data_IF_766493473306
#
_entry.id   IF_766493473306
#
_cell.length_a   1.000
_cell.length_b   1.000
_cell.length_c   1.000
_cell.angle_alpha   90.00
_cell.angle_beta   90.00
_cell.angle_gamma   90.00
#
_symmetry.space_group_name_H-M   'P 1'
#
loop_
_entity.id
_entity.type
_entity.pdbx_description
1 polymer ?
#
# COMPACT_ATOMS: atom_id res chain seq x y z
N UNK A 1 0.98 -0.21 3.03
CA UNK A 1 0.22 0.59 3.81
C UNK A 1 -0.43 2.12 2.59
N UNK A 2 0.43 3.11 2.07
CA UNK A 2 0.33 3.76 1.29
C UNK A 2 -0.58 3.69 0.16
N UNK A 3 -0.76 2.30 -0.56
CA UNK A 3 -1.23 2.44 -1.69
C UNK A 3 -2.45 1.93 -1.66
N UNK A 4 -2.97 1.31 -0.12
CA UNK A 4 -4.35 0.47 -0.35
C UNK A 4 -5.20 1.31 0.35
N UNK A 5 -6.72 1.27 -0.64
CA UNK A 5 -7.36 2.58 -0.52
C UNK A 5 -8.49 2.45 1.07
N UNK A 6 -8.28 3.96 1.50
CA UNK A 6 -8.86 3.95 2.47
C UNK A 6 -10.41 3.07 3.23
N UNK A 7 -10.98 2.12 2.06
CA UNK A 7 -11.96 1.36 1.99
C UNK A 7 -11.74 0.21 2.40
N UNK A 8 -10.84 -0.58 2.32
CA UNK A 8 -10.15 -2.19 2.74
C UNK A 8 -9.88 -2.19 4.20
N UNK A 9 -9.57 -0.81 4.76
CA UNK A 9 -9.64 -0.99 6.33
C UNK A 9 -11.16 -0.94 6.96
N UNK A 10 -11.81 -0.86 6.27
CA UNK A 10 -13.17 -1.40 6.95
C UNK A 10 -13.42 -2.86 7.04
N UNK A 11 -12.43 -3.80 6.70
CA UNK A 11 -12.62 -5.11 6.47
C UNK A 11 -11.46 -5.51 7.65
N UNK A 12 -12.39 -7.10 7.97
CA UNK A 12 -11.03 -7.11 8.82
C UNK A 12 -9.54 -7.67 8.54
N UNK A 13 -8.81 -8.23 9.56
CA UNK A 13 -7.15 -8.79 8.81
C UNK A 13 -7.74 -10.15 7.53
N UNK A 14 -8.66 -10.26 7.51
CA UNK A 14 -8.55 -11.33 6.45
C UNK A 14 -9.47 -11.02 5.62
N UNK A 15 -10.16 -10.04 5.60
CA UNK A 15 -10.63 -9.38 4.44
C UNK A 15 -10.07 -8.58 3.63
N UNK A 16 -8.98 -7.94 4.64
CA UNK A 16 -7.88 -7.24 4.12
C UNK A 16 -6.84 -8.19 2.89
N UNK A 17 -6.30 -8.92 3.64
CA UNK A 17 -5.42 -10.22 2.74
C UNK A 17 -6.12 -10.43 1.75
N UNK A 18 -7.50 -10.44 1.28
CA UNK A 18 -8.29 -11.09 0.46
C UNK A 18 -8.45 -10.10 -0.68
N UNK A 19 -8.98 -9.01 -0.42
CA UNK A 19 -8.84 -7.91 -1.04
C UNK A 19 -7.84 -7.60 -1.88
N UNK A 20 -6.51 -7.08 -1.29
CA UNK A 20 -5.02 -6.76 -1.13
C UNK A 20 -4.46 -8.05 -2.15
N UNK A 21 -4.95 -9.10 -2.07
CA UNK A 21 -4.32 -10.47 -2.13
C UNK A 21 -4.64 -10.63 -3.81
N UNK A 22 -6.00 -10.72 -3.51
CA UNK A 22 -6.62 -10.91 -4.68
C UNK A 22 -6.58 -10.24 -6.29
N UNK A 23 -6.35 -9.19 -5.63
CA UNK A 23 -6.21 -8.07 -6.67
C UNK A 23 -4.80 -8.39 -7.37
N UNK A 24 -3.88 -8.31 -6.43
CA UNK A 24 -2.23 -8.96 -7.12
C UNK A 24 -2.47 -10.45 -7.77
N UNK A 25 -3.25 -11.52 -7.43
CA UNK A 25 -3.08 -12.36 -7.65
C UNK A 25 -3.77 -12.09 -9.20
N UNK A 26 -4.77 -11.78 -9.04
CA UNK A 26 -5.56 -11.55 -10.53
C UNK A 26 -4.63 -10.63 -11.39
N UNK A 27 -3.96 -9.74 -11.36
CA UNK A 27 -3.26 -9.42 -11.81
C UNK A 27 -1.99 -9.88 -12.31
N UNK A 28 -0.93 -10.67 -11.89
CA UNK A 28 -0.30 -11.06 -12.07
C UNK A 28 -0.70 -12.89 -12.66
N UNK A 29 -1.99 -13.08 -11.98
CA UNK A 29 -2.37 -14.42 -12.99
C UNK A 29 -2.69 -14.29 -14.50
N UNK A 30 -3.02 -12.95 -14.62
CA UNK A 30 -3.71 -12.51 -16.25
C UNK A 30 -2.57 -12.46 -17.08
N UNK A 31 -1.62 -11.77 -16.17
CA UNK A 31 -0.32 -11.53 -17.47
C UNK A 31 0.63 -12.95 -17.25
N UNK A 32 0.56 -13.73 -15.89
CA UNK A 32 0.95 -14.95 -16.48
C UNK A 32 0.31 -16.21 -17.68
N UNK A 33 -1.04 -15.79 -17.62
CA UNK A 33 -1.70 -16.28 -18.57
C UNK A 33 -1.47 -16.06 -20.39
N UNK A 34 -1.56 -14.16 -20.34
CA UNK A 34 -1.10 -13.91 -21.48
C UNK A 34 0.32 -14.49 -22.23
N UNK A 35 1.26 -14.84 -21.17
CA UNK A 35 2.63 -14.89 -21.52
C UNK A 35 2.43 -17.11 -21.63
N UNK A 36 2.07 -17.53 -20.52
CA UNK A 36 2.32 -18.63 -20.78
C UNK A 36 1.02 -19.40 -21.59
N UNK A 37 -0.13 -18.71 -22.08
CA UNK A 37 -1.04 -19.44 -22.01
C UNK A 37 -1.86 -20.61 -21.53
N UNK A 38 -1.20 -21.13 -20.70
CA UNK A 38 -1.31 -22.13 -19.70
C UNK A 38 -2.17 -21.81 -19.09
N UNK A 39 -3.43 -22.20 -18.66
CA UNK A 39 -3.82 -21.80 -17.31
C UNK A 39 -3.98 -21.80 -15.93
N UNK A 40 -3.04 -23.41 -16.00
CA UNK A 40 -2.92 -23.87 -14.76
C UNK A 40 -1.42 -22.96 -14.59
N UNK A 41 -0.43 -22.21 -14.95
CA UNK A 41 0.55 -21.53 -14.90
C UNK A 41 -0.28 -20.06 -13.93
N UNK A 42 -1.21 -19.94 -15.02
CA UNK A 42 -1.91 -18.29 -14.23
C UNK A 42 -2.18 -18.47 -12.87
N UNK A 43 -3.47 -20.30 -12.70
CA UNK A 43 -3.98 -20.25 -11.45
C UNK A 43 -2.43 -20.49 -10.10
N UNK A 44 -1.56 -20.74 -10.71
CA UNK A 44 -0.34 -20.95 -9.47
C UNK A 44 0.14 -20.01 -9.00
N UNK A 45 0.24 -18.80 -10.32
CA UNK A 45 0.92 -17.74 -9.85
C UNK A 45 0.09 -16.99 -8.85
N UNK A 46 -1.74 -16.74 -9.54
CA UNK A 46 -2.65 -16.20 -8.70
C UNK A 46 -2.46 -16.53 -7.47
N UNK A 47 -2.64 -17.87 -7.03
CA UNK A 47 -2.43 -18.50 -5.70
C UNK A 47 -1.30 -18.13 -4.77
N UNK A 48 -0.22 -18.11 -5.67
CA UNK A 48 1.16 -18.01 -4.79
C UNK A 48 1.26 -16.43 -4.62
N UNK A 49 1.16 -15.79 -5.42
CA UNK A 49 1.65 -14.29 -5.42
C UNK A 49 0.40 -13.78 -4.87
N UNK A 50 -0.90 -13.84 -4.61
CA UNK A 50 -2.12 -13.38 -4.15
C UNK A 50 -2.20 -13.84 -2.88
N UNK A 51 -1.63 -14.86 -2.08
CA UNK A 51 -1.87 -15.59 -0.81
C UNK A 51 -0.70 -14.75 0.00
N UNK A 52 0.54 -14.83 -0.37
CA UNK A 52 1.75 -14.52 0.06
C UNK A 52 1.54 -12.76 0.39
N UNK A 53 1.44 -12.36 -1.08
CA UNK A 53 1.05 -10.71 -0.88
C UNK A 53 -0.10 -10.12 -0.10
N UNK A 54 -1.45 -10.99 0.01
CA UNK A 54 -2.14 -10.56 0.96
C UNK A 54 -1.67 -10.98 2.63
N UNK A 55 -1.53 -12.28 2.82
CA UNK A 55 -0.88 -13.13 3.85
C UNK A 55 0.34 -10.96 4.44
N UNK A 56 1.27 -11.15 3.88
CA UNK A 56 2.28 -10.06 4.11
C UNK A 56 1.42 -8.71 4.27
N UNK A 57 0.87 -8.35 3.46
CA UNK A 57 0.09 -6.62 3.32
C UNK A 57 -0.32 -6.80 5.24
N UNK A 58 -1.21 -7.72 5.35
CA UNK A 58 -2.05 -8.26 6.52
C UNK A 58 -1.48 -7.63 7.77
N UNK A 59 -0.30 -8.97 7.84
CA UNK A 59 0.16 -8.82 8.97
C UNK A 59 1.13 -7.63 9.09
N UNK A 60 1.74 -6.84 7.62
CA UNK A 60 2.26 -5.64 7.82
C UNK A 60 1.42 -4.34 8.52
N UNK A 61 0.09 -4.33 7.91
CA UNK A 61 -0.62 -3.62 8.08
C UNK A 61 -0.99 -3.41 10.21
N UNK A 62 -0.82 -4.41 10.57
CA UNK A 62 -1.10 -5.36 11.67
C UNK A 62 0.21 -4.57 12.80
N UNK A 63 1.28 -4.91 12.02
CA UNK A 63 2.50 -4.49 13.28
C UNK A 63 2.62 -2.85 13.29
N UNK A 64 2.09 -2.08 12.44
CA UNK A 64 2.58 -0.83 12.12
C UNK A 64 1.43 0.24 12.82
N UNK A 65 0.08 -0.68 12.83
CA UNK A 65 -1.17 0.23 13.49
C UNK A 65 -1.62 -0.62 14.50
N UNK A 66 -1.38 -1.35 15.57
CA UNK A 66 -1.73 -2.29 16.39
C UNK A 66 -3.04 -1.46 17.11
N UNK A 67 -3.20 -0.79 17.34
CA UNK A 67 -4.23 0.26 17.87
C UNK A 67 -5.75 -0.12 16.84
N UNK A 68 -5.62 -0.29 15.53
CA UNK A 68 -6.63 -0.41 14.82
C UNK A 68 -7.68 -1.65 15.38
N UNK A 69 -7.64 -2.33 15.83
CA UNK A 69 -7.60 -3.53 16.26
C UNK A 69 -9.11 -2.54 17.25
N UNK A 70 -8.95 -1.80 17.46
CA UNK A 70 -9.73 -1.44 19.15
C UNK A 70 -10.60 -0.32 18.21
N UNK A 71 -10.86 -0.11 17.00
CA UNK A 71 -11.71 0.72 16.24
C UNK A 71 -12.43 0.11 15.52
N UNK A 72 -13.91 -0.03 15.44
CA UNK A 72 -14.88 0.32 14.68
C UNK A 72 -14.25 0.04 12.91
N UNK A 73 -14.95 -0.77 11.90
CA UNK A 73 -14.20 -0.27 10.76
C UNK A 73 -14.61 0.85 10.15
N UNK A 74 -15.59 1.32 10.11
CA UNK A 74 -15.75 2.92 9.98
C UNK A 74 -15.25 4.04 10.52
N UNK A 75 -14.50 3.92 12.06
CA UNK A 75 -13.86 4.40 12.45
C UNK A 75 -12.27 4.67 11.96
N UNK A 76 -12.26 3.29 11.38
CA UNK A 76 -11.18 2.90 10.58
C UNK A 76 -10.59 3.65 9.30
N UNK A 77 -11.78 3.65 8.86
CA UNK A 77 -11.77 4.50 7.48
C UNK A 77 -11.70 5.74 7.67
N UNK A 78 -12.43 6.35 8.70
CA UNK A 78 -12.39 8.15 9.32
C UNK A 78 -11.13 8.27 9.96
N UNK A 79 -10.24 7.43 10.34
CA UNK A 79 -9.13 7.96 10.91
C UNK A 79 -8.08 7.84 9.60
N UNK A 80 -7.85 6.87 8.45
CA UNK A 80 -7.60 6.36 7.42
C UNK A 80 -7.40 7.74 6.65
N UNK A 81 -8.82 7.97 6.19
CA UNK A 81 -8.84 8.91 5.17
C UNK A 81 -8.96 10.50 5.67
N UNK A 82 -9.00 11.07 7.17
CA UNK A 82 -8.51 12.22 7.31
C UNK A 82 -7.01 12.31 7.30
N UNK A 83 -6.49 10.97 8.06
CA UNK A 83 -4.78 11.09 8.12
C UNK A 83 -4.17 11.49 6.50
N UNK A 84 -4.79 11.43 5.77
CA UNK A 84 -4.39 10.97 4.06
C UNK A 84 -4.77 12.06 3.44
N UNK A 85 -5.88 13.14 3.53
CA UNK A 85 -6.31 14.12 3.40
C UNK A 85 -5.61 15.74 4.50
N UNK A 86 -5.00 14.88 5.49
CA UNK A 86 -4.17 16.29 6.61
C UNK A 86 -5.36 17.23 7.16
N UNK A 87 -6.80 16.01 6.75
CA UNK A 87 -8.10 16.55 8.00
C UNK A 87 -8.07 16.76 9.30
N UNK A 88 -8.76 17.46 9.84
CA UNK A 88 -9.09 17.01 10.96
C UNK A 88 -9.99 16.20 11.52
N UNK A 89 -10.09 15.45 12.25
CA UNK A 89 -11.14 14.50 12.84
C UNK A 89 -12.22 14.86 13.39
N UNK A 90 -13.32 15.08 13.31
CA UNK A 90 -14.46 15.69 13.97
C UNK A 90 -15.13 15.24 15.31
N UNK A 91 -14.06 13.89 15.78
CA UNK A 91 -13.99 13.34 17.18
C UNK A 91 -13.00 13.19 17.60
N UNK A 92 -12.74 13.90 18.63
CA UNK A 92 -11.51 14.51 19.48
C UNK A 92 -11.10 12.60 20.27
N UNK A 93 -12.30 12.19 20.23
CA UNK A 93 -11.12 10.20 20.63
C UNK A 93 -10.82 9.82 19.72
N UNK A 94 -10.43 9.71 18.37
CA UNK A 94 -10.17 9.82 17.39
C UNK A 94 -8.62 10.16 17.20
N UNK A 95 -8.77 11.54 17.70
CA UNK A 95 -7.29 12.35 17.23
C UNK A 95 -6.52 11.49 17.46
N UNK A 96 -6.07 10.67 18.75
CA UNK A 96 -5.04 9.67 19.44
C UNK A 96 -4.87 8.89 18.21
N UNK A 97 -5.69 8.12 17.98
CA UNK A 97 -5.36 7.23 16.87
C UNK A 97 -5.38 7.74 15.40
N UNK A 98 -5.50 8.76 14.92
CA UNK A 98 -4.90 9.45 13.85
C UNK A 98 -3.31 9.99 14.25
N UNK A 99 -2.51 9.95 15.14
CA UNK A 99 -1.24 10.65 15.56
C UNK A 99 -0.18 8.86 15.28
N UNK A 100 -1.70 8.10 15.98
CA UNK A 100 -0.53 6.50 16.33
C UNK A 100 -0.60 6.22 14.28
N UNK A 101 -1.53 6.24 13.61
CA UNK A 101 -1.41 5.36 12.87
C UNK A 101 -0.36 6.44 11.43
N UNK A 102 -0.64 7.81 12.22
CA UNK A 102 0.83 8.62 10.81
C UNK A 102 2.31 8.17 11.16
N UNK A 103 2.25 8.02 13.05
CA UNK A 103 3.65 7.44 13.09
C UNK A 103 4.15 5.94 12.81
N UNK A 104 2.95 5.01 12.80
CA UNK A 104 3.15 3.86 12.09
C UNK A 104 3.54 3.65 10.24
N UNK A 105 3.05 4.79 9.17
CA UNK A 105 3.34 5.32 8.42
C UNK A 105 4.21 5.28 7.71
N UNK A 106 4.86 6.57 8.59
CA UNK A 106 6.04 6.51 8.60
C UNK A 106 7.34 5.75 8.87
N UNK A 107 7.27 4.94 10.54
CA UNK A 107 8.07 3.78 10.18
C UNK A 107 8.20 2.87 9.40
N UNK A 108 6.81 2.62 8.53
CA UNK A 108 6.66 1.68 7.58
C UNK A 108 7.48 2.33 6.36
N UNK A 109 7.35 3.60 6.22
CA UNK A 109 8.02 4.42 4.60
C UNK A 109 10.02 4.30 5.66
N UNK A 110 10.30 4.56 6.63
CA UNK A 110 11.91 4.27 7.10
C UNK A 110 12.39 2.93 7.13
N UNK A 111 11.42 1.98 7.47
CA UNK A 111 11.76 0.69 7.27
C UNK A 111 12.13 0.18 5.66
N UNK A 112 11.02 0.69 4.80
CA UNK A 112 11.01 0.45 3.49
C UNK A 112 12.50 1.14 2.82
N UNK A 113 12.87 1.99 3.09
CA UNK A 113 14.27 2.76 2.46
C UNK A 113 14.98 1.96 2.13
N UNK A 114 16.02 1.14 3.10
CA UNK A 114 16.85 0.14 2.75
C UNK A 114 16.88 -0.25 1.22
N UNK A 115 15.46 -0.84 1.22
CA UNK A 115 14.72 -1.53 -0.11
C UNK A 115 14.87 -1.24 -1.29
N UNK A 116 15.21 0.44 -1.81
CA UNK A 116 14.72 0.86 -2.82
C UNK A 116 15.93 0.62 -3.45
N UNK A 117 17.09 0.33 -3.36
CA UNK A 117 18.16 0.08 -4.63
C UNK A 117 17.67 -1.29 -5.16
N UNK A 118 16.33 -2.14 -4.68
CA UNK A 118 16.01 -3.27 -5.55
C UNK A 118 15.06 -3.31 -6.25
N UNK A 119 14.66 -2.18 -6.22
CA UNK A 119 13.45 -1.40 -7.33
C UNK A 119 14.01 -1.36 -8.15
N UNK A 120 15.45 0.05 -8.65
CA UNK A 120 16.57 -0.19 -9.31
C UNK A 120 17.20 -1.43 -10.01
N UNK A 121 17.24 -2.45 -9.08
CA UNK A 121 18.02 -3.60 -9.61
C UNK A 121 16.60 -4.31 -10.28
N UNK A 122 15.63 -4.91 -10.39
CA UNK A 122 14.47 -5.32 -11.12
C UNK A 122 14.39 -4.27 -12.07
N UNK A 123 14.25 -3.15 -11.85
CA UNK A 123 14.25 -2.54 -12.97
C UNK A 123 15.09 -2.70 -14.15
N UNK A 124 16.56 -2.73 -13.68
CA UNK A 124 17.68 -3.13 -14.58
C UNK A 124 17.46 -4.38 -15.21
N UNK A 125 16.94 -5.52 -14.32
CA UNK A 125 17.35 -7.03 -14.55
C UNK A 125 15.83 -7.15 -15.89
N UNK A 126 14.65 -6.23 -15.44
CA UNK A 126 13.64 -6.01 -16.57
C UNK A 126 13.80 -5.14 -17.56
N UNK A 127 14.85 -4.26 -17.75
CA UNK A 127 15.44 -4.18 -18.83
C UNK A 127 16.31 -4.67 -19.94
N UNK A 128 16.82 -5.30 -19.36
CA UNK A 128 18.06 -6.69 -19.86
C UNK A 128 16.96 -7.81 -20.21
N UNK A 129 15.48 -7.98 -19.80
CA UNK A 129 14.85 -9.48 -20.36
C UNK A 129 13.96 -8.52 -21.37
N UNK A 130 13.78 -7.40 -21.54
CA UNK A 130 12.68 -6.90 -22.63
C UNK A 130 13.71 -6.44 -23.55
N UNK A 131 14.81 -5.82 -23.55
CA UNK A 131 16.17 -6.09 -24.57
C UNK A 131 16.14 -7.33 -25.39
N UNK A 132 16.72 -8.24 -24.64
CA UNK A 132 16.63 -10.07 -24.50
C UNK A 132 15.53 -10.19 -26.33
N UNK A 133 14.01 -10.11 -25.34
CA UNK A 133 12.83 -10.41 -25.63
C UNK A 133 12.73 -9.80 -27.19
N UNK A 134 13.25 -8.45 -27.15
CA UNK A 134 13.32 -7.83 -28.82
C UNK A 134 14.03 -8.26 -29.77
N UNK A 135 15.52 -8.76 -29.28
CA UNK A 135 16.02 -8.93 -30.15
C UNK A 135 16.01 -10.67 -30.43
N UNK A 136 15.67 -11.36 -29.36
CA UNK A 136 15.20 -12.79 -29.85
C UNK A 136 13.75 -13.71 -29.88
N UNK A 137 13.01 -12.81 -29.07
CA UNK A 137 11.54 -13.25 -28.72
C UNK A 137 11.07 -13.16 -29.78
N UNK A 138 9.73 -13.48 -29.55
CA UNK A 138 8.70 -13.13 -30.83
C UNK A 138 7.94 -11.63 -30.50
N UNK A 139 7.16 -11.01 -31.29
CA UNK A 139 6.21 -9.89 -31.19
C UNK A 139 5.41 -10.10 -30.29
N UNK A 140 5.18 -11.09 -29.70
CA UNK A 140 4.37 -11.15 -28.50
C UNK A 140 5.23 -11.09 -27.25
N UNK A 141 6.26 -11.51 -26.95
CA UNK A 141 7.04 -11.61 -26.13
C UNK A 141 7.60 -10.25 -26.06
N UNK A 142 8.19 -9.81 -27.02
CA UNK A 142 8.27 -8.42 -27.07
C UNK A 142 7.37 -7.35 -26.58
N UNK A 143 6.12 -7.34 -26.80
CA UNK A 143 5.29 -6.50 -26.53
C UNK A 143 5.00 -6.78 -25.03
N UNK A 144 4.79 -7.78 -24.48
CA UNK A 144 4.75 -8.32 -22.83
C UNK A 144 5.81 -7.87 -22.08
N UNK A 145 6.69 -7.78 -22.73
CA UNK A 145 8.08 -7.41 -21.67
C UNK A 145 7.88 -5.38 -21.99
N UNK A 146 7.97 -4.80 -23.20
CA UNK A 146 7.17 -3.37 -22.96
C UNK A 146 6.48 -2.98 -22.35
N UNK A 147 5.55 -3.53 -21.79
CA UNK A 147 4.04 -3.33 -21.44
C UNK A 147 4.62 -3.37 -19.82
N UNK A 148 5.46 -4.56 -19.29
CA UNK A 148 5.83 -4.72 -17.89
C UNK A 148 7.24 -3.81 -17.07
N UNK A 149 7.82 -3.28 -18.23
CA UNK A 149 9.00 -2.37 -17.97
C UNK A 149 8.41 -1.03 -18.25
N UNK A 150 7.23 -0.44 -18.82
CA UNK A 150 6.63 1.15 -18.88
C UNK A 150 6.01 0.86 -17.26
N UNK A 151 5.41 -0.38 -17.06
CA UNK A 151 4.63 -0.29 -15.70
C UNK A 151 5.17 -0.28 -14.30
N UNK A 152 6.82 -0.75 -14.52
CA UNK A 152 7.41 -0.47 -13.55
C UNK A 152 8.04 0.86 -13.38
N UNK A 153 8.29 1.44 -14.81
CA UNK A 153 9.00 3.18 -14.83
C UNK A 153 8.07 3.97 -13.95
N UNK A 154 6.78 3.83 -14.52
CA UNK A 154 5.51 4.53 -13.83
C UNK A 154 5.01 4.17 -12.14
N UNK A 155 5.65 3.18 -12.02
CA UNK A 155 5.75 2.90 -10.43
C UNK A 155 6.90 2.86 -9.82
N UNK A 156 7.58 3.42 -10.46
CA UNK A 156 9.02 3.73 -9.58
C UNK A 156 9.48 5.08 -9.44
N UNK A 157 8.46 6.12 -10.37
CA UNK A 157 8.24 7.59 -10.58
C UNK A 157 7.43 8.30 -9.91
N UNK A 158 6.19 6.99 -9.75
CA UNK A 158 5.00 8.01 -9.18
C UNK A 158 4.59 7.85 -7.82
N UNK A 159 5.27 6.87 -7.78
CA UNK A 159 5.11 6.08 -6.20
C UNK A 159 5.82 6.59 -5.12
N UNK A 160 7.22 7.21 -5.14
CA UNK A 160 7.79 8.20 -4.11
C UNK A 160 7.30 9.68 -3.98
N UNK A 161 6.49 9.80 -5.35
CA UNK A 161 5.75 11.47 -5.15
C UNK A 161 4.14 11.27 -4.28
N UNK A 162 4.30 10.86 -4.73
CA UNK A 162 2.76 9.93 -3.92
C UNK A 162 3.17 9.51 -2.58
N UNK A 163 4.17 8.63 -2.32
CA UNK A 163 3.90 8.61 -0.52
C UNK A 163 4.89 9.57 -0.44
N UNK A 164 5.36 10.76 -0.75
CA UNK A 164 5.85 11.86 0.19
C UNK A 164 4.45 13.14 0.52
N UNK A 165 3.70 13.26 -0.49
CA UNK A 165 2.56 13.51 0.05
C UNK A 165 1.65 12.80 0.82
N UNK A 166 1.15 12.02 0.79
CA UNK A 166 0.46 11.33 1.96
C UNK A 166 1.41 10.80 3.24
N UNK A 167 2.65 11.21 3.24
CA UNK A 167 3.13 11.29 4.96
C UNK A 167 3.13 12.60 4.96
N UNK A 168 3.31 13.83 4.27
CA UNK A 168 3.35 15.23 4.63
C UNK A 168 1.93 15.75 5.25
N UNK A 169 0.75 14.86 4.61
CA UNK A 169 -0.66 15.32 5.09
C UNK A 169 -0.92 14.24 6.15
N UNK A 170 -0.06 13.25 6.55
CA UNK A 170 -0.28 12.59 7.70
C UNK A 170 0.29 13.33 9.25
N UNK A 171 1.12 13.97 8.12
CA UNK A 171 1.96 14.80 9.56
C UNK A 171 1.18 16.09 9.97
N UNK A 172 0.77 16.56 8.74
CA UNK A 172 -0.17 17.96 9.26
C UNK A 172 -1.62 17.43 10.13
N UNK A 173 -2.16 16.17 9.73
CA UNK A 173 -3.16 15.84 10.53
C UNK A 173 -2.70 15.18 11.86
N UNK A 174 -1.85 14.86 12.04
CA UNK A 174 -1.36 14.65 13.60
C UNK A 174 -1.01 15.68 14.33
N UNK A 175 -0.26 17.11 13.73
CA UNK A 175 0.19 18.13 14.23
C UNK A 175 -1.33 18.55 14.69
N UNK A 176 -2.09 19.20 13.75
CA UNK A 176 -3.57 19.68 13.86
C UNK A 176 -4.60 18.43 15.69
N UNK A 177 -4.46 17.50 15.10
CA UNK A 177 -4.41 16.81 16.11
C UNK A 177 -4.14 16.71 17.92
N UNK A 178 -2.90 16.76 17.87
CA UNK A 178 -2.50 17.44 19.11
C UNK A 178 -2.68 18.94 19.83
N UNK A 179 -2.53 19.95 18.72
CA UNK A 179 -3.19 21.29 19.00
C UNK A 179 -4.79 21.37 19.71
N UNK A 180 -5.50 20.31 18.68
CA UNK A 180 -6.84 20.16 19.43
C UNK A 180 -6.81 19.22 20.81
N UNK A 181 -6.05 18.35 20.52
CA UNK A 181 -6.49 18.17 22.85
C UNK A 181 -5.77 19.08 23.51
N UNK A 182 -4.67 19.76 22.99
CA UNK A 182 -4.00 21.03 24.55
C UNK A 182 -4.86 21.92 24.63
N UNK A 183 -5.63 22.29 23.28
CA UNK A 183 -6.54 23.40 23.38
C UNK A 183 -7.93 22.59 24.27
N UNK A 184 -8.37 21.91 24.76
CA UNK A 184 -9.55 21.59 25.38
C UNK A 184 -8.76 21.48 27.03
N UNK A 185 -8.74 22.66 27.89
CA UNK A 185 -9.09 22.89 28.86
C UNK A 185 -9.24 21.97 29.35
N UNK A 186 -9.35 20.97 30.54
CA UNK A 186 -10.05 20.36 31.40
C UNK A 186 -11.45 21.58 32.12
N UNK A 187 -12.32 20.99 31.79
CA UNK A 187 -13.44 21.74 32.81
C UNK A 187 -13.82 21.10 33.93
N UNK A 188 -13.12 21.62 34.85
CA UNK A 188 -12.70 20.55 36.27
C UNK A 188 -14.46 21.01 36.79
N UNK A 189 -15.02 19.24 37.04
CA UNK A 189 -16.01 19.54 37.90
C UNK A 189 -16.77 20.64 38.94
N UNK A 190 -17.82 21.41 37.85
CA UNK A 190 -18.21 22.25 38.88
C UNK A 190 -19.25 21.59 40.20
#
# INVERSE_FOLDING_TARGET
>A
MVTVPASVWRSASVGRALTTGGCVGVFFGALALLDSGIPLVAAIVFVILGAGYGIWTARRMARYWPGARELTGAERVTVVRAARRGELVGDSRLARSVVDYSRGLRAAAEEARPYRWLLWFVLAVAAVLALWDTVYGSTRDAVASCVYLALLVIELFWWPKRQAQLLSNADRAAETARRSHVSTPSRGPT
#
